data_IF_610289641685
#
_entry.id   IF_610289641685
#
_cell.length_a   1.000
_cell.length_b   1.000
_cell.length_c   1.000
_cell.angle_alpha   90.00
_cell.angle_beta   90.00
_cell.angle_gamma   90.00
#
_symmetry.space_group_name_H-M   'P 1'
#
loop_
_entity.id
_entity.type
_entity.pdbx_description
1 polymer ?
#
# COMPACT_ATOMS: atom_id res chain seq x y z
N UNK A 1 -46.05 -20.54 -5.34
CA UNK A 1 -46.93 -20.44 -3.68
C UNK A 1 -46.39 -19.31 -2.63
N UNK A 2 -46.91 -18.52 -1.63
CA UNK A 2 -46.22 -18.02 -1.03
C UNK A 2 -44.99 -16.68 -1.02
N UNK A 3 -45.50 -15.94 -0.71
CA UNK A 3 -46.15 -14.63 -0.43
C UNK A 3 -45.20 -13.47 0.51
N UNK A 4 -45.37 -12.35 0.60
CA UNK A 4 -44.82 -11.53 1.21
C UNK A 4 -44.49 -10.40 0.17
N UNK A 5 -44.48 -9.10 -0.08
CA UNK A 5 -45.84 -7.94 0.27
C UNK A 5 -45.41 -7.15 1.67
N UNK A 6 -45.58 -5.49 0.71
CA UNK A 6 -45.82 -4.59 2.21
C UNK A 6 -43.49 -4.01 2.01
N UNK A 7 -43.56 -3.15 1.95
CA UNK A 7 -44.03 -1.65 1.40
C UNK A 7 -42.80 -0.54 1.09
N UNK A 8 -42.55 0.53 0.58
CA UNK A 8 -43.83 1.63 0.33
C UNK A 8 -43.95 2.74 -0.29
N UNK A 9 -44.39 4.00 -0.25
CA UNK A 9 -44.15 4.97 -0.98
C UNK A 9 -43.83 6.34 -1.20
N UNK A 10 -44.23 7.58 -1.67
CA UNK A 10 -43.46 8.60 -1.53
C UNK A 10 -42.40 9.77 -1.47
N UNK A 11 -42.27 10.55 -2.26
CA UNK A 11 -43.28 11.45 -3.03
C UNK A 11 -42.24 12.77 -3.57
N UNK A 12 -41.99 12.87 -4.79
CA UNK A 12 -41.08 14.14 -5.33
C UNK A 12 -42.34 15.41 -5.40
N UNK A 13 -42.42 16.46 -5.34
CA UNK A 13 -42.58 17.72 -4.84
C UNK A 13 -42.52 18.59 -6.17
N UNK A 14 -43.42 18.76 -6.62
CA UNK A 14 -43.45 19.68 -7.39
C UNK A 14 -44.14 21.25 -6.86
N UNK A 15 -43.36 21.91 -6.78
CA UNK A 15 -43.86 23.55 -6.21
C UNK A 15 -44.16 24.21 -7.54
N UNK A 16 -45.39 24.77 -7.37
CA UNK A 16 -45.57 25.93 -7.97
C UNK A 16 -46.66 26.39 -7.54
N UNK A 17 -46.96 27.96 -6.72
CA UNK A 17 -47.32 29.34 -7.11
C UNK A 17 -46.94 29.89 -6.16
N UNK A 18 -47.12 30.88 -6.93
CA UNK A 18 -47.09 32.85 -6.49
C UNK A 18 -47.90 33.32 -4.98
N UNK A 19 -47.94 33.62 -4.39
CA UNK A 19 -48.32 34.84 -3.76
C UNK A 19 -47.51 36.32 -3.71
N UNK A 20 -47.93 37.24 -3.75
CA UNK A 20 -47.55 38.70 -3.57
C UNK A 20 -48.11 39.13 -2.47
N UNK A 21 -47.37 39.98 -1.87
CA UNK A 21 -47.91 40.50 -0.64
C UNK A 21 -47.22 42.28 -0.99
N UNK A 22 -48.02 43.30 -0.42
CA UNK A 22 -47.72 44.63 -0.58
C UNK A 22 -47.45 45.29 0.47
N UNK A 23 -46.72 46.33 0.37
CA UNK A 23 -45.91 47.42 1.51
C UNK A 23 -47.11 47.77 2.37
N UNK A 24 -46.75 47.94 3.78
CA UNK A 24 -47.07 49.65 4.42
C UNK A 24 -46.21 49.62 5.36
N UNK A 25 -45.66 50.53 6.11
CA UNK A 25 -45.12 51.27 6.37
C UNK A 25 -45.77 52.40 7.07
N UNK A 26 -45.23 53.68 8.30
CA UNK A 26 -44.40 53.81 9.09
C UNK A 26 -44.34 53.92 10.69
N UNK A 27 -43.77 53.61 11.42
CA UNK A 27 -44.32 53.74 12.56
C UNK A 27 -42.46 54.34 14.08
N UNK A 28 -43.07 55.67 13.95
CA UNK A 28 -41.83 56.22 15.15
C UNK A 28 -41.04 56.32 16.69
N UNK A 29 -40.12 56.32 16.31
CA UNK A 29 -39.59 56.87 17.64
C UNK A 29 -39.37 55.95 18.80
N UNK A 30 -38.04 54.85 18.76
CA UNK A 30 -38.17 54.15 20.28
C UNK A 30 -36.35 54.24 20.94
N UNK A 31 -35.48 54.59 21.29
CA UNK A 31 -34.30 54.57 21.60
C UNK A 31 -32.68 53.78 21.40
N UNK A 32 -31.67 54.30 21.62
CA UNK A 32 -30.48 53.61 21.48
C UNK A 32 -31.05 52.23 22.13
N UNK A 33 -30.23 50.98 21.57
CA UNK A 33 -29.58 50.33 21.90
C UNK A 33 -28.47 49.54 20.89
N UNK A 34 -27.69 49.94 20.68
CA UNK A 34 -26.28 49.11 20.19
C UNK A 34 -26.21 48.04 20.63
N UNK A 35 -26.86 47.12 20.54
CA UNK A 35 -26.71 45.68 21.19
C UNK A 35 -25.61 44.70 19.91
N UNK A 36 -24.79 45.00 19.80
CA UNK A 36 -23.71 44.16 19.49
C UNK A 36 -23.30 42.68 19.64
N UNK A 37 -24.67 42.06 18.78
CA UNK A 37 -24.37 40.91 18.77
C UNK A 37 -23.65 40.41 17.59
N UNK A 38 -22.91 40.55 18.75
CA UNK A 38 -21.29 39.30 17.66
C UNK A 38 -21.71 37.92 17.38
N UNK A 39 -21.65 37.17 16.29
CA UNK A 39 -22.15 36.15 15.56
C UNK A 39 -20.69 35.45 16.49
N UNK A 40 -20.60 35.08 17.32
CA UNK A 40 -19.27 34.29 17.71
C UNK A 40 -19.42 33.15 16.48
N UNK A 41 -19.15 33.34 15.30
CA UNK A 41 -18.67 32.15 14.16
C UNK A 41 -17.34 31.70 14.82
N UNK A 42 -17.48 30.76 15.81
CA UNK A 42 -16.38 29.87 15.95
C UNK A 42 -16.11 29.02 15.12
N UNK A 43 -15.52 29.23 13.78
CA UNK A 43 -15.58 28.34 13.00
C UNK A 43 -14.63 27.14 13.30
N UNK A 44 -15.45 25.77 13.53
CA UNK A 44 -14.71 24.47 13.69
C UNK A 44 -13.76 24.25 12.68
N UNK A 45 -12.81 24.64 12.58
CA UNK A 45 -12.02 24.39 12.01
C UNK A 45 -10.87 23.17 12.71
N UNK A 46 -12.12 21.87 11.64
CA UNK A 46 -11.05 20.63 12.04
C UNK A 46 -9.56 20.83 12.41
N UNK A 47 -8.67 20.22 12.95
CA UNK A 47 -7.47 19.94 13.67
C UNK A 47 -7.41 19.06 12.01
N UNK A 48 -6.11 20.04 10.82
CA UNK A 48 -5.66 19.18 10.07
C UNK A 48 -5.18 18.42 10.20
N UNK A 49 -4.99 17.22 10.42
CA UNK A 49 -4.40 15.77 10.61
C UNK A 49 -3.03 15.95 9.72
N UNK A 50 -2.19 16.25 10.11
CA UNK A 50 -0.83 16.48 9.14
C UNK A 50 -0.43 15.36 9.20
N UNK A 51 -0.29 14.45 8.18
CA UNK A 51 0.58 13.46 7.65
C UNK A 51 1.83 12.96 8.69
N UNK A 52 1.66 11.93 9.01
CA UNK A 52 3.07 11.61 9.88
C UNK A 52 3.86 11.18 8.76
N UNK A 53 5.46 11.74 8.61
CA UNK A 53 6.28 11.13 7.63
C UNK A 53 7.83 10.14 8.93
N UNK A 54 7.94 8.69 8.68
CA UNK A 54 8.88 8.52 9.56
C UNK A 54 10.26 7.84 8.07
N UNK A 55 11.60 7.94 8.72
CA UNK A 55 12.35 7.33 7.39
C UNK A 55 12.85 6.04 7.99
N UNK A 56 12.95 5.57 7.59
CA UNK A 56 13.64 4.23 7.31
C UNK A 56 15.43 4.04 7.06
N UNK A 57 16.21 3.28 8.02
CA UNK A 57 15.99 2.94 8.99
C UNK A 57 16.16 3.83 10.67
N UNK A 58 16.21 5.20 9.69
CA UNK A 58 16.42 5.87 11.41
C UNK A 58 15.49 6.34 12.31
N UNK A 59 13.93 6.72 12.10
CA UNK A 59 13.17 6.62 12.62
C UNK A 59 12.31 5.51 12.81
N UNK A 60 11.95 4.15 11.76
CA UNK A 60 11.55 3.27 11.83
C UNK A 60 12.92 1.93 11.52
N UNK A 61 12.74 0.89 11.84
CA UNK A 61 13.52 -0.15 11.74
C UNK A 61 12.96 -0.57 9.97
N UNK A 62 12.39 -0.41 9.52
CA UNK A 62 11.50 -1.05 7.98
C UNK A 62 11.35 -2.11 8.52
N UNK A 63 10.34 -2.67 7.19
CA UNK A 63 9.48 -3.56 6.74
C UNK A 63 9.94 -4.78 7.75
N UNK A 64 9.48 -5.44 8.79
CA UNK A 64 9.62 -6.67 9.65
C UNK A 64 9.59 -8.23 8.53
N UNK A 65 10.36 -8.02 7.43
CA UNK A 65 9.70 -9.05 6.44
C UNK A 65 11.15 -9.09 5.31
N UNK A 66 11.47 -10.57 5.39
CA UNK A 66 12.55 -10.62 4.13
C UNK A 66 12.11 -9.96 2.71
N UNK A 67 11.35 -11.10 2.17
CA UNK A 67 11.28 -10.68 0.93
C UNK A 67 9.28 -10.41 0.08
N UNK A 68 8.79 -9.95 -1.08
CA UNK A 68 8.07 -9.95 -1.44
C UNK A 68 7.51 -11.59 -2.29
N UNK A 69 7.02 -11.76 -1.77
CA UNK A 69 6.14 -13.16 -1.57
C UNK A 69 5.25 -13.96 -1.15
N UNK A 70 4.61 -13.21 -0.33
CA UNK A 70 3.31 -12.94 0.58
C UNK A 70 2.24 -13.76 -0.03
N UNK A 71 1.16 -14.16 0.26
CA UNK A 71 0.19 -14.65 0.22
C UNK A 71 -0.91 -13.98 0.15
N UNK A 72 -1.95 -14.14 -1.09
CA UNK A 72 -2.70 -13.42 -1.64
C UNK A 72 -3.68 -12.79 -0.80
N UNK A 73 -4.20 -13.42 0.04
CA UNK A 73 -4.98 -12.82 1.77
C UNK A 73 -4.03 -11.34 2.17
N UNK A 74 -3.31 -11.37 2.16
CA UNK A 74 -2.42 -10.42 2.72
C UNK A 74 -2.41 -8.97 1.46
N UNK A 75 -1.72 -9.58 0.62
CA UNK A 75 -2.09 -8.14 -0.39
C UNK A 75 -2.13 -8.62 -1.96
N UNK A 76 -2.96 -8.19 -3.01
CA UNK A 76 -3.85 -8.62 -4.54
C UNK A 76 -2.42 -8.47 -5.21
N UNK A 77 -1.54 -7.94 -4.77
CA UNK A 77 0.06 -7.82 -5.73
C UNK A 77 1.08 -8.58 -5.60
N UNK A 78 0.60 -9.79 -5.40
CA UNK A 78 1.14 -11.09 -4.86
C UNK A 78 2.80 -11.28 -5.02
N UNK A 79 3.18 -11.18 -6.05
CA UNK A 79 4.35 -11.30 -6.36
C UNK A 79 4.90 -10.52 -7.90
N UNK A 80 5.60 -9.87 -8.61
CA UNK A 80 5.85 -9.33 -9.50
C UNK A 80 6.43 -10.38 -10.65
N UNK A 81 5.12 -10.76 -11.72
CA UNK A 81 5.65 -12.12 -12.26
C UNK A 81 5.22 -11.80 -14.21
N UNK A 82 5.52 -12.35 -14.73
CA UNK A 82 5.17 -12.49 -16.16
C UNK A 82 4.45 -13.83 -16.65
N UNK A 83 3.91 -14.26 -17.63
CA UNK A 83 3.61 -15.67 -17.55
C UNK A 83 4.72 -16.59 -17.69
N UNK A 84 5.59 -16.14 -17.28
CA UNK A 84 7.17 -17.40 -17.79
C UNK A 84 7.65 -17.02 -15.91
N UNK A 85 8.28 -15.80 -15.70
CA UNK A 85 9.23 -15.76 -14.55
C UNK A 85 8.25 -14.77 -13.98
N UNK A 86 8.91 -15.34 -12.32
CA UNK A 86 8.41 -14.16 -10.97
C UNK A 86 9.56 -13.63 -10.74
N UNK A 87 9.45 -12.23 -10.13
CA UNK A 87 10.83 -11.82 -9.42
C UNK A 87 10.38 -12.02 -7.83
N UNK A 88 10.86 -12.45 -6.91
CA UNK A 88 11.23 -12.53 -5.43
C UNK A 88 12.70 -11.07 -4.97
N UNK A 89 11.86 -10.29 -4.70
CA UNK A 89 12.36 -9.18 -4.02
C UNK A 89 12.76 -9.39 -2.76
N UNK A 90 14.33 -8.97 -2.50
CA UNK A 90 14.26 -9.06 -0.97
C UNK A 90 14.68 -8.06 -0.56
N UNK A 91 14.14 -7.56 1.19
CA UNK A 91 14.38 -6.07 1.48
C UNK A 91 15.21 -6.12 2.78
N UNK A 92 16.30 -7.41 2.73
CA UNK A 92 16.91 -7.68 3.92
C UNK A 92 17.92 -9.05 3.04
N UNK A 93 19.09 -9.23 3.32
CA UNK A 93 19.92 -10.19 3.11
C UNK A 93 19.22 -11.54 2.99
N UNK A 94 19.32 -12.15 2.03
CA UNK A 94 18.98 -14.19 2.10
C UNK A 94 19.03 -14.84 3.10
N UNK A 95 20.75 -14.69 3.29
CA UNK A 95 21.55 -15.50 3.52
C UNK A 95 20.80 -15.31 5.81
N UNK A 96 20.07 -14.07 6.10
CA UNK A 96 19.44 -13.66 7.01
C UNK A 96 18.16 -14.15 6.98
N UNK A 97 17.31 -15.49 6.51
CA UNK A 97 16.66 -15.54 6.62
C UNK A 97 16.56 -17.29 7.11
N UNK A 98 15.88 -17.41 8.30
CA UNK A 98 15.89 -18.36 8.88
C UNK A 98 15.62 -20.04 8.07
N UNK A 99 16.29 -20.91 7.82
CA UNK A 99 15.94 -22.44 6.90
C UNK A 99 14.61 -22.78 7.23
N UNK A 100 13.62 -22.42 8.17
CA UNK A 100 12.62 -22.86 8.73
C UNK A 100 11.48 -21.99 8.90
N UNK A 101 11.78 -20.71 8.55
CA UNK A 101 10.66 -19.78 8.26
C UNK A 101 10.02 -19.90 7.22
N UNK A 102 8.75 -19.48 6.80
CA UNK A 102 7.60 -19.81 5.73
C UNK A 102 7.98 -18.02 5.01
N UNK A 103 8.55 -17.90 3.88
CA UNK A 103 8.26 -16.70 3.56
C UNK A 103 7.02 -15.78 2.64
N UNK A 104 6.16 -16.86 2.85
CA UNK A 104 4.51 -16.63 2.72
C UNK A 104 4.10 -15.90 3.77
N UNK A 105 4.46 -16.18 4.88
CA UNK A 105 4.86 -15.46 6.66
C UNK A 105 5.19 -13.77 5.73
N UNK A 106 4.28 -13.11 5.99
CA UNK A 106 4.68 -11.48 5.85
C UNK A 106 5.74 -11.19 6.80
N UNK A 107 5.02 -11.52 7.93
CA UNK A 107 6.05 -10.63 9.50
C UNK A 107 6.75 -11.82 10.20
N UNK A 108 7.72 -11.42 10.67
CA UNK A 108 8.51 -12.32 10.98
C UNK A 108 9.40 -11.29 12.41
N UNK A 109 8.28 -10.84 13.47
CA UNK A 109 8.62 -9.93 13.97
C UNK A 109 8.95 -10.64 16.13
N UNK A 110 10.31 -10.29 16.28
CA UNK A 110 11.29 -9.28 15.65
C UNK A 110 12.78 -9.77 15.15
N UNK A 111 12.66 -11.05 14.95
CA UNK A 111 13.82 -11.78 13.82
C UNK A 111 14.20 -10.90 12.92
N UNK A 112 13.16 -10.67 12.19
CA UNK A 112 13.93 -9.30 10.55
C UNK A 112 14.60 -8.46 10.70
N UNK A 113 13.77 -7.69 12.04
CA UNK A 113 14.79 -6.36 12.22
C UNK A 113 16.39 -6.52 12.89
N UNK A 114 16.79 -7.82 13.00
CA UNK A 114 18.45 -8.39 13.25
C UNK A 114 19.11 -8.11 11.85
N UNK A 115 18.62 -8.32 10.91
CA UNK A 115 19.23 -8.42 9.50
C UNK A 115 19.03 -6.76 8.48
N UNK A 116 20.33 -6.96 8.07
CA UNK A 116 20.32 -6.06 7.36
C UNK A 116 19.49 -5.83 6.30
N UNK A 117 18.83 -4.01 6.17
CA UNK A 117 18.60 -3.51 5.16
C UNK A 117 18.61 -3.94 4.22
N UNK A 118 18.10 -3.69 2.69
CA UNK A 118 18.99 -3.56 1.10
C UNK A 118 18.86 -2.36 0.64
N UNK A 119 17.81 -1.71 1.60
CA UNK A 119 16.46 -0.35 0.95
C UNK A 119 16.90 0.68 2.31
N UNK A 120 16.55 1.29 2.10
CA UNK A 120 16.55 2.85 2.40
C UNK A 120 14.91 3.42 1.87
N UNK A 121 14.38 5.12 2.56
CA UNK A 121 13.49 5.11 1.85
C UNK A 121 12.50 5.83 3.44
N UNK A 122 10.86 5.86 3.40
CA UNK A 122 10.39 6.58 4.31
C UNK A 122 8.67 6.07 3.85
N UNK A 123 7.69 6.40 4.51
CA UNK A 123 6.81 5.82 4.73
C UNK A 123 5.99 7.16 5.64
N UNK A 124 5.06 7.68 4.37
CA UNK A 124 3.65 8.52 5.24
C UNK A 124 2.35 7.81 5.66
N UNK A 125 2.02 7.98 6.88
CA UNK A 125 0.94 7.72 7.96
C UNK A 125 -0.06 8.59 8.39
N UNK A 126 -0.87 8.07 8.01
CA UNK A 126 -2.58 8.89 8.65
C UNK A 126 -2.62 9.80 9.81
N UNK A 127 -1.66 9.14 11.41
CA UNK A 127 -1.36 9.59 12.11
C UNK A 127 -0.40 8.89 12.86
N UNK A 128 0.03 7.62 12.45
CA UNK A 128 1.46 7.28 13.17
C UNK A 128 1.51 6.28 12.88
N UNK A 129 2.87 5.62 12.81
CA UNK A 129 2.67 4.10 13.26
C UNK A 129 2.48 2.95 13.91
N UNK A 130 2.37 1.74 14.27
CA UNK A 130 1.83 1.08 14.86
C UNK A 130 2.11 1.50 16.50
N UNK A 131 1.27 1.60 17.32
CA UNK A 131 0.04 0.99 17.47
C UNK A 131 -1.30 1.76 16.79
N UNK A 132 -1.28 3.30 16.23
CA UNK A 132 -2.20 4.03 15.81
C UNK A 132 -2.25 3.71 15.02
N UNK A 133 -1.74 3.84 13.62
CA UNK A 133 -2.10 2.74 12.41
C UNK A 133 -1.71 1.55 12.11
N UNK A 134 -2.51 0.61 11.54
CA UNK A 134 -1.72 -0.77 10.96
C UNK A 134 -0.61 -0.80 9.55
N UNK A 135 -0.41 0.45 8.84
CA UNK A 135 -0.37 0.34 7.69
C UNK A 135 0.29 1.49 7.12
N UNK A 136 1.14 2.19 6.96
CA UNK A 136 0.87 3.52 6.50
C UNK A 136 0.03 4.14 4.76
N UNK A 137 -0.12 4.72 4.62
CA UNK A 137 -1.06 5.13 3.63
C UNK A 137 -0.40 5.10 2.26
N UNK A 138 1.18 5.25 2.26
CA UNK A 138 2.64 5.06 1.42
C UNK A 138 4.14 4.68 2.18
N UNK A 139 4.27 3.65 1.24
CA UNK A 139 5.76 3.28 1.67
C UNK A 139 6.72 3.95 0.42
N UNK A 140 7.50 4.49 0.34
CA UNK A 140 8.62 5.12 -0.52
C UNK A 140 9.98 4.51 -0.71
N UNK A 141 10.60 3.20 -1.10
CA UNK A 141 11.80 2.46 -0.87
C UNK A 141 12.59 2.91 -1.91
N UNK A 142 13.88 2.99 -1.72
CA UNK A 142 15.32 3.58 -2.54
C UNK A 142 16.27 1.89 -2.54
N UNK A 143 16.88 1.54 -3.29
CA UNK A 143 17.94 0.15 -2.85
C UNK A 143 19.19 1.29 -2.61
N UNK A 144 20.24 0.16 -1.70
CA UNK A 144 21.27 0.53 -1.43
C UNK A 144 22.21 0.66 -2.17
N UNK A 145 21.77 0.03 -3.47
CA UNK A 145 22.49 -0.05 -4.19
C UNK A 145 23.19 -1.97 -4.46
N UNK A 146 22.59 -2.61 -3.62
CA UNK A 146 22.74 -3.87 -3.58
C UNK A 146 21.52 -5.12 -3.83
N UNK A 147 20.38 -4.47 -3.83
CA UNK A 147 19.23 -4.87 -3.66
C UNK A 147 19.36 -6.96 -3.92
N UNK A 148 19.16 -7.70 -3.70
CA UNK A 148 18.23 -9.09 -4.57
C UNK A 148 17.63 -9.38 -4.55
N UNK A 149 17.63 -9.81 -6.37
CA UNK A 149 16.20 -9.77 -6.76
C UNK A 149 16.40 -11.17 -7.13
N UNK A 150 15.89 -12.23 -6.97
CA UNK A 150 15.67 -14.04 -7.61
C UNK A 150 14.97 -13.92 -8.89
N UNK A 151 15.21 -14.60 -9.44
CA UNK A 151 14.01 -14.60 -10.56
C UNK A 151 13.97 -16.51 -10.61
N UNK A 152 12.69 -16.71 -10.93
CA UNK A 152 12.49 -18.42 -11.15
C UNK A 152 11.37 -17.97 -11.91
N UNK A 153 10.94 -19.32 -12.83
CA UNK A 153 9.82 -20.11 -13.14
C UNK A 153 8.77 -19.86 -12.60
N UNK A 154 7.58 -18.98 -13.01
CA UNK A 154 6.42 -18.89 -12.38
C UNK A 154 5.81 -20.32 -12.17
N UNK A 155 5.58 -21.07 -13.07
CA UNK A 155 5.03 -22.57 -12.74
C UNK A 155 5.59 -23.24 -12.15
N UNK A 156 7.01 -23.06 -11.70
CA UNK A 156 7.79 -23.97 -11.17
C UNK A 156 7.11 -23.01 -9.43
N UNK A 157 7.65 -21.45 -8.99
CA UNK A 157 7.18 -21.24 -7.62
C UNK A 157 5.51 -21.25 -7.10
N UNK A 158 4.50 -21.05 -8.44
CA UNK A 158 3.01 -21.83 -8.17
C UNK A 158 3.01 -23.10 -7.51
N UNK A 159 4.04 -23.67 -7.78
CA UNK A 159 3.58 -25.48 -7.55
C UNK A 159 4.50 -25.44 -5.85
N UNK A 160 5.47 -24.93 -5.89
CA UNK A 160 6.22 -24.60 -4.57
C UNK A 160 5.56 -24.07 -3.40
N UNK A 161 4.81 -22.84 -3.59
CA UNK A 161 3.63 -22.55 -2.89
C UNK A 161 2.52 -23.13 -2.84
N UNK A 162 2.22 -24.26 -3.01
CA UNK A 162 1.04 -24.87 -3.51
C UNK A 162 0.38 -25.23 -2.04
N UNK A 163 1.32 -25.71 -1.11
CA UNK A 163 0.60 -26.36 -0.12
C UNK A 163 0.74 -25.09 1.34
N UNK A 164 1.02 -23.76 0.92
CA UNK A 164 0.97 -22.39 1.47
C UNK A 164 2.08 -22.46 2.22
N UNK A 165 3.42 -23.08 2.12
CA UNK A 165 4.49 -23.24 2.31
C UNK A 165 6.07 -23.03 1.84
N UNK A 166 6.40 -21.88 1.87
CA UNK A 166 7.84 -21.31 0.92
C UNK A 166 8.74 -21.03 2.05
N UNK A 167 9.79 -22.24 1.90
CA UNK A 167 10.98 -22.07 2.34
C UNK A 167 12.15 -21.42 1.92
N UNK A 168 13.07 -20.54 2.24
CA UNK A 168 14.50 -19.78 1.57
C UNK A 168 14.98 -21.14 1.07
N UNK A 169 15.03 -22.46 1.87
CA UNK A 169 16.06 -23.45 0.88
C UNK A 169 15.24 -24.48 -0.04
N UNK A 170 13.70 -24.23 -0.14
CA UNK A 170 13.18 -24.61 -0.63
C UNK A 170 13.30 -24.15 -2.53
N UNK A 171 13.11 -22.54 -1.96
CA UNK A 171 13.20 -21.24 -3.33
C UNK A 171 14.73 -22.00 -3.97
N UNK A 172 15.47 -21.89 -3.05
CA UNK A 172 17.11 -22.08 -3.58
C UNK A 172 17.55 -23.27 -4.03
N UNK A 173 16.25 -24.22 -4.15
CA UNK A 173 16.63 -25.57 -4.93
C UNK A 173 15.42 -25.84 -5.95
N UNK A 174 14.59 -24.50 -6.33
CA UNK A 174 13.68 -24.53 -7.85
C UNK A 174 15.29 -24.53 -9.25
N UNK A 175 14.79 -25.50 -10.03
CA UNK A 175 15.95 -25.84 -10.96
C UNK A 175 15.74 -24.66 -12.29
N UNK A 176 14.80 -23.56 -12.06
CA UNK A 176 14.63 -22.27 -12.71
C UNK A 176 15.46 -21.42 -12.04
N UNK A 177 15.91 -21.39 -11.05
CA UNK A 177 16.49 -19.99 -10.15
C UNK A 177 17.77 -19.71 -10.53
N UNK A 178 17.42 -18.42 -11.06
CA UNK A 178 18.63 -17.06 -11.10
C UNK A 178 18.65 -16.15 -10.23
N UNK A 179 19.66 -16.15 -9.40
CA UNK A 179 19.63 -15.04 -8.58
C UNK A 179 20.54 -13.46 -9.37
N UNK A 180 20.03 -12.52 -8.38
CA UNK A 180 20.42 -11.47 -9.22
C UNK A 180 20.77 -10.18 -7.81
N UNK A 181 21.44 -9.40 -8.07
CA UNK A 181 21.20 -8.15 -7.37
C UNK A 181 21.29 -7.16 -8.19
N UNK A 182 20.52 -6.06 -7.85
CA UNK A 182 20.10 -4.87 -8.39
C UNK A 182 20.91 -3.70 -8.05
N UNK A 183 21.76 -3.10 -8.88
CA UNK A 183 22.58 -1.70 -8.78
C UNK A 183 21.34 -0.78 -8.24
N UNK A 184 20.07 -0.84 -9.41
CA UNK A 184 19.31 0.49 -8.96
C UNK A 184 17.73 -0.92 -8.58
N UNK A 185 17.44 -0.10 -7.29
CA UNK A 185 16.21 -0.54 -7.20
C UNK A 185 15.30 1.10 -6.61
N UNK A 186 13.86 0.49 -6.63
CA UNK A 186 12.80 1.62 -6.50
C UNK A 186 11.46 1.13 -6.17
N UNK A 187 10.64 1.07 -4.85
CA UNK A 187 9.63 1.31 -5.27
C UNK A 187 8.39 1.88 -4.25
N UNK A 188 7.81 1.83 -5.21
CA UNK A 188 6.57 2.46 -4.34
C UNK A 188 5.26 2.10 -4.06
N UNK A 189 4.74 1.63 -2.69
CA UNK A 189 3.60 0.79 -2.12
C UNK A 189 2.49 2.12 -1.01
N UNK A 190 1.23 1.45 -2.00
CA UNK A 190 0.00 1.89 -1.23
C UNK A 190 -0.11 1.14 -0.88
N UNK A 191 -0.54 0.56 0.70
CA UNK A 191 -0.59 -0.63 1.14
C UNK A 191 -2.07 -1.16 1.16
N UNK A 192 -2.70 -2.33 0.84
CA UNK A 192 -3.89 -2.89 1.15
C UNK A 192 -4.24 -2.28 2.74
N UNK A 193 -5.45 -1.51 3.41
CA UNK A 193 -5.92 -1.22 4.43
C UNK A 193 -4.93 -0.08 5.02
N UNK A 194 -4.17 0.64 4.72
CA UNK A 194 -3.44 1.68 4.35
C UNK A 194 -3.83 2.72 3.40
N UNK A 195 -4.42 2.59 2.45
CA UNK A 195 -4.60 3.58 1.47
C UNK A 195 -5.62 2.80 0.79
N UNK A 196 -6.37 4.20 -0.03
CA UNK A 196 -8.10 4.07 -0.46
C UNK A 196 -7.57 3.25 -1.58
N UNK A 197 -6.43 3.64 -2.29
CA UNK A 197 -6.61 3.05 -3.85
C UNK A 197 -4.82 2.47 -3.70
N UNK A 198 -5.54 0.77 -3.49
CA UNK A 198 -4.31 -0.24 -3.31
C UNK A 198 -3.27 0.04 -4.63
N UNK A 199 -1.82 0.53 -4.30
CA UNK A 199 -0.91 0.16 -5.74
C UNK A 199 0.25 -0.44 -4.86
N UNK A 200 0.87 -1.16 -6.32
CA UNK A 200 2.47 -1.12 -6.27
C UNK A 200 2.96 -0.83 -7.23
N UNK A 201 4.25 -0.18 -7.45
CA UNK A 201 5.33 -0.11 -8.07
C UNK A 201 6.61 -0.40 -8.17
N UNK A 202 7.18 -1.19 -8.75
CA UNK A 202 8.63 -1.65 -8.88
C UNK A 202 9.67 -1.57 -10.11
N UNK A 203 10.84 -0.73 -9.85
CA UNK A 203 12.00 -0.41 -10.56
C UNK A 203 13.11 -1.01 -10.43
N UNK A 204 13.73 -1.78 -10.96
CA UNK A 204 14.69 -2.76 -10.67
C UNK A 204 15.97 -2.88 -11.91
N UNK A 205 16.85 -2.88 -11.46
CA UNK A 205 17.82 -3.46 -13.17
C UNK A 205 18.97 -3.57 -12.47
N UNK A 206 20.00 -4.98 -12.74
CA UNK A 206 20.87 -5.35 -12.17
C UNK A 206 21.52 -6.53 -12.98
N UNK A 207 22.27 -7.12 -12.01
CA UNK A 207 23.21 -8.13 -13.00
C UNK A 207 22.57 -9.55 -12.03
N UNK A 208 22.77 -10.89 -13.18
CA UNK A 208 22.69 -11.94 -12.74
C UNK A 208 24.09 -12.90 -12.68
N UNK A 209 23.84 -14.23 -11.52
CA UNK A 209 25.47 -14.42 -10.71
C UNK A 209 26.38 -14.91 -12.19
N UNK A 210 25.56 -15.39 -13.65
CA UNK A 210 25.84 -16.18 -15.14
C UNK A 210 26.34 -15.03 -15.63
N UNK A 211 26.12 -13.79 -15.39
CA UNK A 211 26.92 -12.21 -15.95
C UNK A 211 25.99 -11.73 -16.43
N UNK A 212 24.89 -12.31 -16.93
CA UNK A 212 23.61 -11.35 -18.08
C UNK A 212 22.93 -10.10 -17.10
N UNK A 213 22.27 -8.96 -18.00
CA UNK A 213 21.73 -8.01 -16.99
C UNK A 213 19.98 -8.48 -16.77
N UNK A 214 19.69 -7.86 -16.03
CA UNK A 214 18.04 -8.22 -15.99
C UNK A 214 17.22 -6.81 -16.08
N UNK A 215 16.31 -6.48 -16.28
CA UNK A 215 14.96 -5.61 -15.87
C UNK A 215 14.20 -6.04 -15.64
N UNK A 216 13.71 -5.15 -14.36
CA UNK A 216 11.63 -5.51 -13.77
C UNK A 216 11.19 -4.26 -13.86
N UNK A 217 10.05 -4.20 -14.47
CA UNK A 217 9.67 -3.14 -14.26
C UNK A 217 7.96 -3.90 -13.91
N UNK A 218 7.37 -3.16 -13.31
CA UNK A 218 6.28 -3.50 -12.05
C UNK A 218 4.86 -2.36 -11.56
N UNK A 219 3.79 -2.86 -12.55
CA UNK A 219 2.86 -1.47 -12.17
C UNK A 219 1.41 -2.48 -11.43
N UNK A 220 0.86 -3.21 -10.45
CA UNK A 220 0.00 -3.64 -9.78
C UNK A 220 -1.37 -2.35 -9.00
N UNK A 221 -1.92 -2.74 -9.62
CA UNK A 221 -2.96 -1.70 -9.37
C UNK A 221 -4.92 -2.16 -9.22
N UNK A 222 -5.63 -1.67 -8.56
CA UNK A 222 -6.90 -2.25 -8.79
C UNK A 222 -7.38 -2.21 -10.27
N UNK A 223 -6.67 -1.69 -10.91
CA UNK A 223 -6.81 -1.12 -12.48
C UNK A 223 -6.14 -2.30 -13.48
N UNK A 224 -5.56 -3.36 -12.95
CA UNK A 224 -4.57 -4.32 -13.87
C UNK A 224 -3.55 -4.40 -13.10
N UNK A 225 -2.80 -5.26 -13.62
CA UNK A 225 -1.05 -5.41 -13.30
C UNK A 225 -0.24 -5.99 -14.44
N UNK A 226 1.14 -5.03 -14.55
CA UNK A 226 1.33 -5.28 -15.42
C UNK A 226 2.82 -5.05 -14.79
N UNK A 227 3.62 -6.55 -15.23
CA UNK A 227 4.65 -6.44 -15.41
C UNK A 227 5.86 -7.11 -16.52
N UNK A 228 6.88 -6.25 -16.63
CA UNK A 228 8.26 -6.94 -17.44
C UNK A 228 9.36 -7.38 -16.54
N UNK A 229 9.67 -8.34 -17.08
CA UNK A 229 10.87 -9.25 -16.98
C UNK A 229 11.85 -9.16 -18.18
N UNK A 230 12.74 -8.65 -18.01
CA UNK A 230 14.16 -8.81 -19.43
C UNK A 230 15.54 -9.26 -18.98
N UNK A 231 15.63 -10.60 -19.47
CA UNK A 231 17.32 -10.64 -19.54
C UNK A 231 17.86 -9.94 -20.53
N UNK A 232 19.26 -9.76 -20.57
CA UNK A 232 20.14 -9.43 -21.75
C UNK A 232 21.38 -9.78 -21.59
#
# INVERSE_FOLDING_TARGET
MNKYNISSEAFARANNNTAVIASKAPGLAGRLSLALLLLLTTALSEPAHAQVRTWIPDEDPGPPFYARVERSSVHTEIVPHTNEWAAVVFYRSPSCVPTTFNLMDLFDVPRAFSCDLTIDGFEIWKNGPPPIDMAPMQARLDGLGAVPVWFVSWAELQVAVADDYLTIMELESLSSLRKGTATFFRETLHPTGGAQNPKLMINAHGILEDGQTFQLHHSGSNGGIQTEIAFR
#
